data_IF_221818413868
#
_entry.id   IF_221818413868
#
_cell.length_a   1.000
_cell.length_b   1.000
_cell.length_c   1.000
_cell.angle_alpha   90.00
_cell.angle_beta   90.00
_cell.angle_gamma   90.00
#
_symmetry.space_group_name_H-M   'P 1'
#
loop_
_entity.id
_entity.type
_entity.pdbx_description
1 polymer ?
#
# COMPACT_ATOMS: atom_id res chain seq x y z
N UNK A 1 24.73 14.05 -0.23
CA UNK A 1 23.40 14.56 -0.27
C UNK A 1 22.74 14.67 0.97
N UNK A 2 22.60 15.81 1.75
CA UNK A 2 22.03 15.98 2.93
C UNK A 2 20.65 15.38 3.31
N UNK A 3 20.67 14.49 4.34
CA UNK A 3 19.49 13.63 4.63
C UNK A 3 18.50 14.98 5.59
N UNK A 4 17.66 14.87 5.39
CA UNK A 4 16.75 16.02 5.82
C UNK A 4 15.94 14.93 7.41
N UNK A 5 16.35 15.87 8.71
CA UNK A 5 15.82 15.35 10.26
C UNK A 5 14.12 15.18 9.78
N UNK A 6 13.26 14.28 10.25
CA UNK A 6 12.25 14.07 10.54
C UNK A 6 11.66 15.04 11.63
N UNK A 7 10.79 15.63 12.00
CA UNK A 7 10.42 16.27 12.93
C UNK A 7 9.04 16.77 12.74
N UNK A 8 8.38 16.41 14.03
CA UNK A 8 6.56 16.32 14.74
C UNK A 8 6.21 15.35 14.33
N UNK A 9 6.99 13.84 15.41
CA UNK A 9 6.42 12.57 15.41
C UNK A 9 5.25 12.63 15.40
N UNK A 10 4.64 13.02 16.52
CA UNK A 10 3.08 12.84 16.67
C UNK A 10 1.85 12.89 15.68
N UNK A 11 2.24 14.39 15.50
CA UNK A 11 1.72 14.67 13.63
C UNK A 11 1.89 13.24 12.89
N UNK A 12 2.72 13.15 12.31
CA UNK A 12 3.10 12.38 11.31
C UNK A 12 2.11 10.87 11.88
N UNK A 13 1.75 10.35 13.11
CA UNK A 13 1.67 9.26 13.55
C UNK A 13 0.22 9.24 13.50
N UNK A 14 -0.79 10.33 13.48
CA UNK A 14 -1.67 11.11 13.19
C UNK A 14 -1.83 10.83 11.99
N UNK A 15 -0.78 11.00 10.51
CA UNK A 15 -1.21 11.34 9.66
C UNK A 15 -1.29 9.76 8.77
N UNK A 16 -0.58 8.76 9.22
CA UNK A 16 -0.74 7.53 9.44
C UNK A 16 -1.82 7.13 9.75
N UNK A 17 -2.39 7.11 11.01
CA UNK A 17 -3.82 6.31 11.34
C UNK A 17 -4.80 6.84 10.56
N UNK A 18 -4.64 8.35 10.02
CA UNK A 18 -6.09 8.77 8.89
C UNK A 18 -5.65 8.12 8.12
N UNK A 19 -4.47 7.95 7.41
CA UNK A 19 -4.09 7.70 6.19
C UNK A 19 -4.89 5.55 6.01
N UNK A 20 -4.33 4.74 7.48
CA UNK A 20 -4.95 3.93 7.70
C UNK A 20 -6.73 3.67 7.23
N UNK A 21 -7.30 4.48 7.91
CA UNK A 21 -8.57 4.64 8.50
C UNK A 21 -9.52 5.23 6.57
N UNK A 22 -8.86 6.05 6.21
CA UNK A 22 -9.09 6.13 4.78
C UNK A 22 -9.34 5.42 3.15
N UNK A 23 -8.03 3.88 4.24
CA UNK A 23 -8.41 2.57 3.34
C UNK A 23 -8.70 1.74 3.69
N UNK A 24 -9.15 1.60 4.67
CA UNK A 24 -9.93 0.73 5.27
C UNK A 24 -11.34 0.41 4.78
N UNK A 25 -11.98 1.95 4.82
CA UNK A 25 -13.27 2.22 3.69
C UNK A 25 -12.79 1.36 2.36
N UNK A 26 -12.79 0.22 1.81
CA UNK A 26 -12.80 -0.59 1.00
C UNK A 26 -14.38 -0.18 -0.02
N UNK A 27 -13.63 0.37 -1.53
CA UNK A 27 -14.51 1.02 -2.34
C UNK A 27 -15.00 -0.17 -3.30
N UNK A 28 -15.83 -1.39 -3.03
CA UNK A 28 -15.88 -2.42 -3.66
C UNK A 28 -16.33 -1.92 -5.29
N UNK A 29 -17.21 -0.75 -5.52
CA UNK A 29 -17.95 -0.24 -6.35
C UNK A 29 -16.45 0.17 -8.03
N UNK A 30 -15.77 0.33 -7.36
CA UNK A 30 -14.40 1.11 -7.53
C UNK A 30 -13.63 -0.11 -8.34
N UNK A 31 -13.62 -1.08 -7.41
CA UNK A 31 -12.36 -2.80 -8.08
C UNK A 31 -13.32 -3.22 -8.94
N UNK A 32 -14.99 -3.37 -8.55
CA UNK A 32 -15.47 -3.86 -10.36
C UNK A 32 -15.43 -3.43 -10.69
N UNK A 33 -15.27 -1.86 -10.90
CA UNK A 33 -15.03 -1.36 -12.20
C UNK A 33 -13.73 -0.93 -13.02
N UNK A 34 -13.10 -1.05 -11.90
CA UNK A 34 -11.30 -1.02 -12.45
C UNK A 34 -10.67 -2.45 -12.72
N UNK A 35 -11.12 -3.45 -11.50
CA UNK A 35 -10.65 -5.03 -11.39
C UNK A 35 -9.70 -4.83 -10.50
N UNK A 36 -8.92 -3.66 -10.03
CA UNK A 36 -7.93 -3.85 -9.78
C UNK A 36 -7.71 -2.22 -8.37
N UNK A 37 -7.61 -2.80 -7.54
CA UNK A 37 -6.93 -1.44 -5.98
C UNK A 37 -5.53 -1.62 -5.66
N UNK A 38 -5.26 -0.32 -4.89
CA UNK A 38 -3.81 -0.19 -3.96
C UNK A 38 -4.15 0.45 -2.95
N UNK A 39 -3.75 0.44 -1.60
CA UNK A 39 -3.50 1.19 -0.58
C UNK A 39 -1.83 1.73 -0.68
N UNK A 40 -1.33 2.70 -1.25
CA UNK A 40 -0.33 3.03 -1.29
C UNK A 40 0.25 3.92 -0.27
N UNK A 41 1.19 4.07 0.49
CA UNK A 41 1.95 4.57 1.84
C UNK A 41 2.06 6.08 0.84
N UNK A 42 0.77 7.05 1.25
CA UNK A 42 0.76 8.09 0.98
C UNK A 42 0.90 9.00 2.26
N UNK A 43 1.70 8.65 3.12
CA UNK A 43 1.97 9.85 4.33
C UNK A 43 3.21 10.43 3.97
N UNK A 44 2.77 11.57 4.43
CA UNK A 44 4.09 12.90 4.38
C UNK A 44 5.03 12.87 5.49
N UNK A 45 6.54 12.65 5.18
CA UNK A 45 7.29 12.97 4.41
C UNK A 45 7.51 11.82 3.27
N UNK A 46 7.34 11.05 3.40
CA UNK A 46 7.73 9.47 2.83
C UNK A 46 7.07 9.43 1.67
N UNK A 47 5.95 10.13 1.35
CA UNK A 47 5.26 9.91 0.17
C UNK A 47 5.29 11.35 -1.07
N UNK A 48 5.59 12.33 -0.26
CA UNK A 48 6.03 13.44 -0.99
C UNK A 48 7.54 13.75 -2.26
N UNK A 49 7.01 14.45 -3.17
CA UNK A 49 8.52 14.50 -4.16
C UNK A 49 9.33 15.75 -2.66
N UNK A 50 10.35 15.81 -3.16
CA UNK A 50 11.12 16.82 -2.45
C UNK A 50 11.41 18.27 -3.28
N UNK A 51 10.93 18.87 -2.75
CA UNK A 51 11.03 20.26 -3.44
C UNK A 51 12.40 20.72 -3.11
N UNK A 52 13.44 20.39 -2.84
CA UNK A 52 14.60 20.38 -2.37
C UNK A 52 15.77 19.12 -2.69
N UNK A 53 16.92 19.98 -3.09
CA UNK A 53 18.02 18.99 -3.33
C UNK A 53 18.72 18.04 -1.58
N UNK A 54 17.58 17.94 -0.97
CA UNK A 54 17.49 16.60 0.23
C UNK A 54 17.53 15.32 0.56
N UNK A 55 17.91 14.50 0.55
CA UNK A 55 17.45 13.49 0.38
C UNK A 55 16.13 13.08 1.93
N UNK A 56 14.93 12.19 1.85
CA UNK A 56 14.15 12.45 2.53
C UNK A 56 14.73 10.33 3.24
N UNK A 57 14.63 10.52 4.60
CA UNK A 57 14.90 9.36 5.06
C UNK A 57 13.65 8.46 4.99
N UNK A 58 13.96 6.89 4.47
CA UNK A 58 13.18 6.40 4.51
C UNK A 58 12.47 5.60 6.57
N UNK A 59 10.91 5.54 6.22
CA UNK A 59 11.02 5.33 7.53
C UNK A 59 11.19 4.07 8.38
N UNK A 60 11.84 4.22 9.68
CA UNK A 60 12.26 3.53 10.25
C UNK A 60 11.86 2.98 11.94
N UNK A 61 12.47 2.33 12.38
CA UNK A 61 11.98 1.37 14.06
C UNK A 61 10.84 1.57 14.12
N UNK A 62 9.87 2.20 15.39
CA UNK A 62 8.64 2.37 15.85
C UNK A 62 7.59 2.93 14.37
N UNK A 63 8.29 3.97 13.57
CA UNK A 63 7.64 4.61 12.84
C UNK A 63 7.53 3.37 11.54
N UNK A 64 7.92 2.65 11.06
CA UNK A 64 7.90 1.53 10.27
C UNK A 64 6.76 0.65 10.38
N UNK A 65 7.57 0.38 11.62
CA UNK A 65 6.33 -0.72 12.86
C UNK A 65 5.17 -0.19 12.41
N UNK A 66 4.25 0.96 12.98
CA UNK A 66 3.41 1.84 12.38
C UNK A 66 2.59 1.74 11.41
N UNK A 67 3.19 1.87 9.94
CA UNK A 67 2.90 2.00 9.06
C UNK A 67 2.98 0.57 8.66
N UNK A 68 3.38 -0.84 9.40
CA UNK A 68 3.28 -2.07 8.51
C UNK A 68 2.20 -2.48 9.51
N UNK A 69 1.93 -1.80 10.72
CA UNK A 69 0.51 -2.29 11.40
C UNK A 69 -0.51 -1.90 10.79
N UNK A 70 -0.49 -0.64 9.82
CA UNK A 70 -1.15 0.08 9.18
C UNK A 70 -1.49 -1.11 7.85
N UNK A 71 -0.81 -0.94 7.23
CA UNK A 71 -0.94 -2.06 5.60
C UNK A 71 -2.08 -3.92 6.14
N UNK A 72 -1.11 -3.97 7.16
CA UNK A 72 -1.77 -5.61 7.55
C UNK A 72 -3.29 -5.05 7.95
N UNK A 73 -3.54 -3.87 8.58
CA UNK A 73 -5.19 -3.79 9.00
C UNK A 73 -5.89 -3.39 8.03
N UNK A 74 -5.07 -2.66 6.75
CA UNK A 74 -6.03 -2.01 5.88
C UNK A 74 -6.28 -3.71 4.61
N UNK A 75 -5.12 -4.54 4.67
CA UNK A 75 -5.65 -5.69 4.57
C UNK A 75 -6.22 -6.61 4.52
N UNK A 76 -6.20 -6.90 6.37
CA UNK A 76 -7.45 -7.27 6.56
C UNK A 76 -8.67 -7.13 6.71
N UNK A 77 -8.93 -5.80 6.66
CA UNK A 77 -10.29 -4.99 6.42
C UNK A 77 -10.59 -5.49 4.86
N UNK A 78 -9.89 -5.63 4.07
CA UNK A 78 -10.37 -5.75 2.37
C UNK A 78 -10.43 -7.28 2.12
N UNK A 79 -9.70 -8.10 2.93
CA UNK A 79 -10.08 -9.83 2.95
C UNK A 79 -10.98 -9.55 3.45
N UNK A 80 -11.89 -9.16 4.83
CA UNK A 80 -13.27 -9.39 4.65
C UNK A 80 -14.14 -8.99 3.83
N UNK A 81 -14.14 -7.78 3.43
CA UNK A 81 -14.91 -7.33 1.94
C UNK A 81 -14.93 -8.10 1.20
N UNK A 82 -13.96 -8.78 0.38
CA UNK A 82 -13.73 -9.49 -1.01
C UNK A 82 -14.06 -11.04 -0.56
N UNK A 83 -13.67 -11.46 0.69
CA UNK A 83 -14.27 -12.94 0.88
C UNK A 83 -16.06 -12.91 0.91
N UNK A 84 -16.92 -11.99 0.95
CA UNK A 84 -17.82 -11.79 1.18
C UNK A 84 -18.41 -12.12 -0.78
N UNK A 85 -17.80 -11.39 -1.61
CA UNK A 85 -17.77 -11.45 -3.06
C UNK A 85 -17.82 -12.84 -3.48
N UNK A 86 -17.56 -13.69 -3.03
CA UNK A 86 -17.70 -15.09 -2.89
C UNK A 86 -16.98 -15.47 -4.37
N UNK A 87 -15.94 -14.81 -5.16
CA UNK A 87 -15.17 -14.69 -6.16
C UNK A 87 -13.69 -14.98 -6.32
N UNK A 88 -13.00 -15.19 -7.16
CA UNK A 88 -11.30 -15.55 -6.48
C UNK A 88 -10.58 -13.69 -6.88
N UNK A 89 -10.13 -13.60 -5.67
CA UNK A 89 -8.80 -12.08 -5.67
C UNK A 89 -7.91 -12.57 -5.57
N UNK A 90 -6.93 -11.65 -6.06
CA UNK A 90 -5.51 -11.39 -5.29
C UNK A 90 -5.56 -10.25 -4.36
N UNK A 91 -4.64 -10.79 -3.28
CA UNK A 91 -5.19 -9.99 -2.45
C UNK A 91 -3.68 -9.83 -1.76
N UNK A 92 -2.45 -9.38 -1.83
CA UNK A 92 -1.35 -9.18 -1.07
C UNK A 92 -0.76 -8.06 -0.34
N UNK A 93 0.39 -8.09 0.39
CA UNK A 93 1.09 -6.66 0.86
C UNK A 93 2.50 -6.70 -0.04
N UNK A 94 3.40 -6.00 -0.70
CA UNK A 94 3.98 -5.64 -1.38
C UNK A 94 4.53 -4.87 -0.29
N UNK A 95 6.14 -5.57 0.09
CA UNK A 95 7.17 -4.44 1.04
C UNK A 95 8.19 -4.62 0.09
N UNK A 96 8.49 -3.32 -0.06
CA UNK A 96 9.80 -3.09 -0.83
C UNK A 96 11.03 -2.92 0.04
N UNK A 97 11.80 -3.05 -0.02
CA UNK A 97 13.35 -2.55 0.99
C UNK A 97 14.38 -2.88 -0.25
N UNK A 98 15.08 -1.56 0.01
CA UNK A 98 15.33 -0.96 1.23
C UNK A 98 14.13 0.30 1.29
N UNK A 99 13.20 0.55 -0.14
CA UNK A 99 12.45 1.71 -0.17
C UNK A 99 10.96 1.42 0.12
N UNK A 100 10.96 1.28 1.91
CA UNK A 100 9.84 0.99 2.14
C UNK A 100 8.89 1.45 2.45
N UNK A 101 9.24 2.80 1.82
CA UNK A 101 7.97 3.69 1.76
C UNK A 101 7.09 3.63 0.37
N UNK A 102 7.67 3.01 -0.43
CA UNK A 102 7.11 2.11 -1.48
C UNK A 102 5.71 1.32 -1.14
N UNK A 103 5.90 0.79 -0.13
CA UNK A 103 5.15 -0.52 0.40
C UNK A 103 3.33 -0.27 -0.09
N UNK A 104 3.06 -1.53 -0.02
CA UNK A 104 1.42 -1.19 -0.77
C UNK A 104 1.08 -2.77 -0.32
N UNK A 105 -0.67 -1.88 -0.24
CA UNK A 105 -1.67 -3.47 -0.26
C UNK A 105 -2.14 -3.57 -1.68
N UNK A 106 -2.05 -4.35 -2.74
CA UNK A 106 -2.40 -4.84 -4.06
C UNK A 106 -3.49 -5.32 -3.28
N UNK A 107 -4.88 -5.15 -4.31
CA UNK A 107 -6.07 -6.08 -4.58
C UNK A 107 -6.33 -5.59 -6.04
N UNK A 108 -6.53 -7.52 -6.37
CA UNK A 108 -7.08 -7.31 -7.76
C UNK A 108 -8.13 -8.74 -8.20
N UNK A 109 -9.17 -8.35 -9.23
CA UNK A 109 -10.12 -9.50 -10.04
C UNK A 109 -9.95 -10.02 -11.33
N UNK A 110 -10.63 -10.94 -11.43
CA UNK A 110 -10.86 -11.54 -12.41
C UNK A 110 -9.88 -11.56 -13.56
N UNK A 111 -9.76 -10.36 -15.04
CA UNK A 111 -8.53 -10.73 -15.61
C UNK A 111 -6.94 -10.12 -15.20
N UNK A 112 -6.79 -9.73 -13.74
CA UNK A 112 -5.92 -9.06 -13.71
C UNK A 112 -5.14 -10.05 -12.24
N UNK A 113 -5.93 -11.26 -11.71
CA UNK A 113 -5.11 -12.35 -10.80
C UNK A 113 -3.82 -12.43 -11.81
N UNK A 114 -3.45 -13.00 -12.82
CA UNK A 114 -2.50 -13.39 -13.64
C UNK A 114 -2.01 -12.46 -14.00
N UNK A 115 -2.25 -11.04 -14.17
CA UNK A 115 -0.96 -9.90 -14.12
C UNK A 115 -0.22 -10.06 -13.04
N UNK A 116 -0.57 -10.10 -12.22
CA UNK A 116 0.23 -9.91 -10.60
C UNK A 116 1.13 -11.37 -10.48
N UNK A 117 0.56 -12.58 -10.81
CA UNK A 117 1.31 -13.80 -10.58
C UNK A 117 2.39 -13.93 -11.70
N UNK A 118 2.37 -12.98 -12.89
CA UNK A 118 3.82 -13.04 -13.29
C UNK A 118 4.44 -11.20 -13.84
N UNK A 119 4.37 -10.58 -13.36
CA UNK A 119 4.56 -9.40 -13.52
C UNK A 119 6.05 -9.22 -12.55
N UNK A 120 6.65 -10.03 -11.41
CA UNK A 120 7.35 -9.74 -10.78
C UNK A 120 8.38 -11.14 -11.41
N UNK A 121 9.39 -10.71 -11.32
CA UNK A 121 10.63 -11.30 -11.25
C UNK A 121 10.40 -12.67 -9.92
N UNK A 122 10.34 -13.90 -9.99
CA UNK A 122 10.46 -15.01 -8.89
C UNK A 122 12.09 -15.02 -9.23
N UNK A 123 12.44 -14.27 -7.81
CA UNK A 123 14.27 -14.64 -7.65
C UNK A 123 13.76 -15.91 -7.28
N UNK A 124 15.26 -16.84 -7.32
CA UNK A 124 15.52 -17.84 -6.90
C UNK A 124 16.13 -18.07 -5.78
N UNK A 125 16.38 -17.27 -4.93
CA UNK A 125 15.96 -16.94 -3.58
C UNK A 125 15.40 -15.50 -3.47
N UNK A 126 14.42 -16.49 -2.00
CA UNK A 126 13.60 -15.39 -1.28
C UNK A 126 14.18 -14.94 -0.16
N UNK A 127 14.38 -13.44 0.12
CA UNK A 127 14.88 -12.92 1.24
C UNK A 127 14.08 -13.35 2.22
N UNK A 128 14.22 -14.27 3.63
CA UNK A 128 13.34 -13.71 4.52
C UNK A 128 12.98 -12.58 5.25
N UNK A 129 11.57 -12.61 5.38
CA UNK A 129 11.41 -11.20 6.22
C UNK A 129 12.14 -11.60 7.61
N UNK A 130 13.19 -11.06 8.35
CA UNK A 130 12.92 -10.97 9.39
C UNK A 130 12.48 -10.08 10.40
N UNK A 131 11.22 -11.02 11.20
CA UNK A 131 10.43 -10.16 11.85
C UNK A 131 10.88 -9.31 12.95
N UNK A 132 12.55 -9.57 13.50
CA UNK A 132 13.15 -8.99 14.54
C UNK A 132 13.46 -7.35 14.38
N UNK A 133 13.10 -7.05 12.43
CA UNK A 133 13.75 -5.77 12.27
C UNK A 133 12.51 -4.78 12.74
N UNK A 134 11.30 -5.55 13.46
CA UNK A 134 9.85 -4.61 13.20
C UNK A 134 9.95 -4.32 14.73
N UNK A 135 10.04 -4.89 15.57
CA UNK A 135 10.54 -4.43 17.18
C UNK A 135 9.05 -5.19 17.68
N UNK A 136 8.10 -4.64 18.20
CA UNK A 136 6.75 -4.90 18.89
C UNK A 136 6.25 -5.77 17.86
N UNK A 137 5.78 -5.66 16.70
CA UNK A 137 5.53 -6.37 16.01
C UNK A 137 6.30 -7.73 15.45
N UNK A 138 7.02 -8.11 15.76
CA UNK A 138 7.86 -9.50 15.73
C UNK A 138 7.17 -10.50 16.25
N UNK A 139 6.04 -10.38 17.22
CA UNK A 139 5.25 -11.70 17.57
C UNK A 139 4.24 -11.37 16.68
N UNK A 140 3.49 -10.26 16.36
CA UNK A 140 2.28 -10.55 15.45
C UNK A 140 2.62 -11.05 14.06
N UNK A 141 3.64 -10.44 13.57
CA UNK A 141 4.61 -11.06 12.32
C UNK A 141 4.88 -12.59 11.92
N UNK A 142 5.56 -13.27 13.12
CA UNK A 142 5.60 -14.26 13.32
C UNK A 142 4.74 -14.82 13.21
N UNK A 143 3.76 -14.87 14.46
CA UNK A 143 2.34 -15.19 13.93
C UNK A 143 1.63 -15.43 12.70
N UNK A 144 1.65 -13.95 11.88
CA UNK A 144 0.86 -13.82 10.56
C UNK A 144 1.87 -14.36 9.57
N UNK A 145 3.21 -14.41 9.74
CA UNK A 145 3.99 -15.25 8.92
C UNK A 145 3.90 -16.84 8.92
N UNK A 146 3.64 -17.45 10.08
CA UNK A 146 3.04 -18.63 10.36
C UNK A 146 1.73 -18.99 10.43
N UNK A 147 0.84 -18.11 10.40
CA UNK A 147 -0.47 -17.96 10.14
C UNK A 147 -0.91 -18.18 8.94
N UNK A 148 0.08 -17.62 7.84
CA UNK A 148 -0.39 -17.21 6.09
C UNK A 148 0.18 -18.70 5.67
N UNK A 149 -1.36 -19.18 5.64
CA UNK A 149 -2.13 -19.88 5.51
C UNK A 149 -1.73 -19.33 3.39
N UNK A 150 -0.53 -20.09 2.69
CA UNK A 150 0.23 -19.33 1.09
C UNK A 150 -1.03 -19.12 0.56
N UNK A 151 -2.19 -19.56 0.18
CA UNK A 151 -3.46 -19.16 -0.35
C UNK A 151 -4.40 -18.03 0.22
N UNK A 152 -4.07 -17.47 0.98
CA UNK A 152 -4.83 -16.21 1.17
C UNK A 152 -4.66 -15.05 1.54
N UNK A 153 -3.18 -14.72 2.44
CA UNK A 153 -2.43 -13.15 2.25
C UNK A 153 -1.08 -13.29 2.09
N UNK A 154 -0.70 -13.30 0.90
CA UNK A 154 0.71 -13.16 0.89
C UNK A 154 1.68 -11.83 1.13
N UNK A 155 2.40 -11.73 1.99
CA UNK A 155 3.77 -10.51 2.52
C UNK A 155 4.84 -10.94 1.37
N UNK A 156 4.96 -10.18 0.53
CA UNK A 156 6.35 -10.53 -0.31
C UNK A 156 6.89 -9.52 -0.72
N UNK A 157 8.35 -9.51 -0.05
CA UNK A 157 9.39 -8.67 -1.03
C UNK A 157 10.31 -8.68 -1.82
N UNK A 158 9.65 -7.31 -2.21
CA UNK A 158 9.82 -7.27 -3.79
C UNK A 158 11.48 -6.22 -3.04
N UNK A 159 12.75 -6.58 -3.81
CA UNK A 159 14.00 -6.20 -3.88
C UNK A 159 14.12 -5.07 -4.90
N UNK A 160 13.27 -5.00 -6.04
CA UNK A 160 13.22 -3.92 -7.29
C UNK A 160 12.40 -3.15 -6.91
N UNK A 161 13.02 -1.50 -7.63
CA UNK A 161 11.90 -0.36 -7.31
C UNK A 161 10.93 -1.40 -8.89
N UNK A 162 9.52 -0.69 -8.71
CA UNK A 162 8.56 -0.68 -9.70
C UNK A 162 9.25 -0.67 -10.96
N UNK A 163 9.26 -1.24 -11.85
CA UNK A 163 10.08 -1.62 -12.80
C UNK A 163 8.88 -0.67 -13.62
N UNK A 164 8.86 0.70 -14.25
CA UNK A 164 7.66 0.91 -15.28
C UNK A 164 6.73 -0.01 -15.77
N UNK A 165 5.72 -0.35 -15.06
CA UNK A 165 4.58 -1.59 -15.56
C UNK A 165 4.19 -1.09 -16.87
N UNK A 166 4.79 -2.08 -17.76
CA UNK A 166 4.22 -2.05 -18.99
C UNK A 166 2.75 -1.83 -18.98
N UNK A 167 1.86 -1.21 -18.47
CA UNK A 167 0.67 -0.73 -18.45
C UNK A 167 0.13 -0.92 -20.13
N UNK A 168 -0.45 -1.62 -20.59
CA UNK A 168 -1.44 -1.52 -21.54
C UNK A 168 -2.05 -0.80 -21.61
N UNK A 169 -2.11 0.08 -23.07
CA UNK A 169 -3.07 1.52 -23.17
C UNK A 169 -4.29 1.77 -22.48
N UNK A 170 -5.16 0.77 -22.29
CA UNK A 170 -6.60 0.16 -21.76
C UNK A 170 -6.65 0.40 -20.28
N UNK A 171 -5.43 -0.19 -19.35
CA UNK A 171 -4.80 -0.17 -17.89
C UNK A 171 -4.20 1.23 -17.90
N UNK A 172 -3.55 2.05 -18.93
CA UNK A 172 -3.70 3.76 -18.19
C UNK A 172 -4.66 4.53 -18.30
N UNK A 173 -5.28 4.14 -19.50
CA UNK A 173 -6.96 5.24 -19.66
C UNK A 173 -7.92 4.56 -18.40
N UNK A 174 -7.62 3.91 -18.10
CA UNK A 174 -8.30 2.75 -16.74
C UNK A 174 -8.00 3.75 -15.65
N UNK A 175 -6.58 3.60 -15.21
CA UNK A 175 -5.70 4.75 -14.19
C UNK A 175 -6.17 5.98 -14.56
N UNK A 176 -6.18 7.17 -15.59
CA UNK A 176 -6.47 7.95 -15.75
C UNK A 176 -7.51 8.39 -15.47
N UNK A 177 -8.46 7.62 -15.49
CA UNK A 177 -10.47 8.34 -15.63
C UNK A 177 -10.30 8.14 -13.92
N UNK A 178 -9.64 6.85 -13.34
CA UNK A 178 -9.88 6.75 -11.78
C UNK A 178 -9.40 8.09 -10.73
N UNK A 179 -7.82 8.95 -11.54
CA UNK A 179 -7.50 9.70 -10.86
C UNK A 179 -8.58 11.07 -11.30
N UNK A 180 -9.14 11.19 -12.35
CA UNK A 180 -9.56 12.63 -12.36
C UNK A 180 -10.84 12.45 -11.38
N UNK A 181 -12.00 11.34 -11.87
CA UNK A 181 -12.63 10.98 -10.88
C UNK A 181 -12.36 10.81 -9.18
N UNK A 182 -11.18 10.63 -8.82
CA UNK A 182 -10.86 10.89 -7.16
C UNK A 182 -10.43 12.31 -7.08
N UNK A 183 -9.90 13.21 -8.14
CA UNK A 183 -9.80 14.46 -7.74
C UNK A 183 -11.19 15.28 -7.67
N UNK A 184 -12.23 14.67 -8.51
CA UNK A 184 -13.26 15.73 -8.70
C UNK A 184 -14.13 15.50 -7.23
N UNK A 185 -13.78 14.16 -6.76
CA UNK A 185 -14.53 14.17 -5.61
C UNK A 185 -14.16 15.10 -4.18
N UNK A 186 -12.37 14.98 -4.55
CA UNK A 186 -11.81 15.84 -3.31
C UNK A 186 -11.80 17.54 -3.37
N UNK A 187 -11.95 17.75 -4.73
CA UNK A 187 -12.23 19.16 -4.99
C UNK A 187 -14.28 19.27 -4.86
N UNK A 188 -15.02 18.68 -4.99
CA UNK A 188 -16.32 19.05 -4.10
C UNK A 188 -16.39 18.97 -2.68
N UNK A 189 -15.80 18.36 -2.28
CA UNK A 189 -15.40 18.25 -0.54
C UNK A 189 -15.26 20.13 0.20
N UNK A 190 -14.07 20.18 -0.86
CA UNK A 190 -13.55 21.61 -0.31
C UNK A 190 -15.24 22.88 -0.58
N UNK A 191 -15.60 22.48 -1.13
CA UNK A 191 -16.34 24.02 -1.82
C UNK A 191 -17.88 24.03 -0.95
N UNK A 192 -17.63 22.68 -0.18
CA UNK A 192 -19.06 22.63 1.05
C UNK A 192 -18.73 23.19 2.65
N UNK A 193 -17.15 23.69 2.38
CA UNK A 193 -16.81 24.16 3.82
C UNK A 193 -16.32 25.80 3.54
N UNK A 194 -17.17 26.21 2.71
CA UNK A 194 -17.04 27.77 2.74
C UNK A 194 -18.57 28.72 2.54
N UNK A 195 -19.38 27.67 2.78
CA UNK A 195 -20.69 28.10 3.30
C UNK A 195 -21.41 27.61 4.59
N UNK A 196 -21.20 27.94 5.84
CA UNK A 196 -21.69 27.70 6.86
C UNK A 196 -21.08 29.19 8.23
#
# INVERSE_FOLDING_TARGET
MKTKKIRGHKRRYNDIDHWVETHKNFNLDNLKEYQIDYAKIRVHPWSGISLTSSQKPEPTRQTKSKILSGLIAINDSWKNELNKLGENYYLKIWLFEPRFASSQVVCALGNYLDFYENTFYKPDKFKKLNPVNYGQLKVKLKILIESIDLTKTTLTIVNQAPQKYTQNQQTMKKIKRRYEKMLKNHTGQRNLKTLL
#
